data_IF_565542643112
#
_entry.id   IF_565542643112
#
_cell.length_a   1.000
_cell.length_b   1.000
_cell.length_c   1.000
_cell.angle_alpha   90.00
_cell.angle_beta   90.00
_cell.angle_gamma   90.00
#
_symmetry.space_group_name_H-M   'P 1'
#
loop_
_entity.id
_entity.type
_entity.pdbx_description
1 polymer ?
#
# COMPACT_ATOMS: atom_id res chain seq x y z
N UNK A 1 13.31 -26.20 -13.89
CA UNK A 1 13.61 -25.08 -12.49
C UNK A 1 12.61 -24.24 -12.32
N UNK A 2 11.02 -24.21 -11.98
CA UNK A 2 10.75 -23.33 -11.59
C UNK A 2 10.89 -22.37 -11.32
N UNK A 3 11.04 -21.35 -12.35
CA UNK A 3 11.32 -19.57 -12.02
C UNK A 3 10.39 -19.11 -11.04
N UNK A 4 9.83 -19.45 -9.63
CA UNK A 4 9.08 -18.56 -8.85
C UNK A 4 9.18 -17.30 -8.42
N UNK A 5 9.65 -16.43 -9.49
CA UNK A 5 9.78 -15.27 -9.13
C UNK A 5 8.07 -14.96 -8.48
N UNK A 6 8.41 -14.96 -7.12
CA UNK A 6 7.14 -14.17 -6.58
C UNK A 6 7.16 -12.74 -7.01
N UNK A 7 7.03 -12.77 -7.92
CA UNK A 7 7.23 -11.20 -8.60
C UNK A 7 6.53 -10.59 -7.23
N UNK A 8 7.17 -9.68 -6.74
CA UNK A 8 7.28 -8.25 -5.46
C UNK A 8 5.95 -7.76 -5.98
N UNK A 9 4.43 -8.65 -5.08
CA UNK A 9 3.13 -8.22 -5.70
C UNK A 9 2.52 -6.71 -4.90
N UNK A 10 3.57 -6.13 -5.27
CA UNK A 10 3.30 -4.68 -4.46
C UNK A 10 2.15 -4.15 -5.00
N UNK A 11 1.54 -3.06 -4.30
CA UNK A 11 0.32 -2.58 -5.38
C UNK A 11 1.42 -0.91 -4.67
N UNK A 12 1.45 0.50 -5.66
CA UNK A 12 1.50 1.53 -5.53
C UNK A 12 0.02 2.42 -6.03
N UNK A 13 -0.40 2.59 -4.53
CA UNK A 13 -1.93 3.50 -4.69
C UNK A 13 -1.34 4.90 -4.38
N UNK A 14 -2.25 5.50 -5.07
CA UNK A 14 -1.65 7.21 -5.54
C UNK A 14 -3.11 7.70 -4.91
N UNK A 15 -2.98 9.22 -4.49
CA UNK A 15 -3.88 10.21 -4.46
C UNK A 15 -4.60 9.26 -3.30
N UNK A 16 -4.03 9.25 -2.13
CA UNK A 16 -4.72 8.99 -0.83
C UNK A 16 -4.66 9.76 -0.33
N UNK A 17 -5.70 9.96 0.64
CA UNK A 17 -6.14 10.94 1.82
C UNK A 17 -5.38 11.54 2.84
N UNK A 18 -4.67 12.28 3.18
CA UNK A 18 -3.75 12.43 4.20
C UNK A 18 -4.83 12.30 5.45
N UNK A 19 -5.71 11.65 5.74
CA UNK A 19 -6.32 11.70 6.88
C UNK A 19 -6.80 10.42 6.99
N UNK A 20 -6.36 9.50 5.65
CA UNK A 20 -6.63 7.94 5.72
C UNK A 20 -5.15 7.49 6.20
N UNK A 21 -4.97 6.24 7.33
CA UNK A 21 -4.57 5.29 8.05
C UNK A 21 -4.45 3.94 7.14
N UNK A 22 -3.73 3.13 7.59
CA UNK A 22 -3.21 1.60 6.98
C UNK A 22 -4.66 0.66 7.01
N UNK A 23 -4.94 1.11 8.26
CA UNK A 23 -6.46 0.33 8.78
C UNK A 23 -7.36 0.42 7.60
N UNK A 24 -8.06 1.92 7.30
CA UNK A 24 -8.47 2.59 6.25
C UNK A 24 -7.98 1.55 4.92
N UNK A 25 -7.09 1.75 4.69
CA UNK A 25 -6.52 1.23 3.58
C UNK A 25 -7.25 -0.24 3.46
N UNK A 26 -6.54 -0.89 4.62
CA UNK A 26 -6.72 -2.70 5.01
C UNK A 26 -8.38 -2.79 4.47
N UNK A 27 -8.99 -2.33 5.41
CA UNK A 27 -10.46 -2.26 5.39
C UNK A 27 -10.90 -2.12 3.63
N UNK A 28 -10.41 -0.36 3.19
CA UNK A 28 -10.61 -0.46 1.68
C UNK A 28 -10.60 -1.97 0.47
N UNK A 29 -9.60 -2.43 1.27
CA UNK A 29 -8.62 -3.52 0.35
C UNK A 29 -9.08 -5.41 0.32
N UNK A 30 -9.94 -5.24 1.92
CA UNK A 30 -10.17 -6.51 2.37
C UNK A 30 -11.31 -7.29 1.06
N UNK A 31 -11.90 -6.81 0.61
CA UNK A 31 -12.56 -7.54 -0.13
C UNK A 31 -11.74 -8.25 -1.72
N UNK A 32 -10.66 -7.58 -1.84
CA UNK A 32 -9.92 -8.14 -2.87
C UNK A 32 -8.60 -8.83 -2.43
N UNK A 33 -8.73 -8.89 -1.35
CA UNK A 33 -7.50 -10.29 -0.19
C UNK A 33 -7.23 -9.61 0.69
N UNK A 34 -5.85 -10.46 1.19
CA UNK A 34 -5.48 -10.05 3.01
C UNK A 34 -4.48 -9.17 2.23
N UNK A 35 -4.30 -7.79 2.94
CA UNK A 35 -2.82 -7.14 2.66
C UNK A 35 -2.04 -7.93 3.81
N UNK A 36 -1.09 -8.40 2.78
CA UNK A 36 0.92 -9.16 3.71
C UNK A 36 1.00 -7.86 4.61
N UNK A 37 1.31 -7.13 3.83
CA UNK A 37 2.07 -5.23 4.26
C UNK A 37 1.56 -3.98 3.87
N UNK A 38 1.31 -3.56 4.83
CA UNK A 38 0.70 -1.94 4.40
C UNK A 38 1.89 -0.67 4.62
N UNK A 39 2.18 0.60 3.98
CA UNK A 39 3.49 1.19 4.39
C UNK A 39 2.72 2.67 3.33
N UNK A 40 2.26 3.76 4.22
CA UNK A 40 2.30 4.85 4.16
C UNK A 40 3.22 5.61 3.38
N UNK A 41 3.55 5.85 2.16
CA UNK A 41 5.02 6.59 2.27
C UNK A 41 4.91 8.16 2.13
N UNK A 42 5.92 8.53 2.88
CA UNK A 42 5.66 9.78 3.48
C UNK A 42 6.62 10.72 2.72
N UNK A 43 6.59 11.72 2.30
CA UNK A 43 7.81 12.65 1.84
C UNK A 43 9.04 13.00 2.36
N UNK A 44 10.16 13.59 2.26
CA UNK A 44 11.06 13.82 3.05
C UNK A 44 10.43 15.31 4.08
N UNK A 45 9.73 15.84 3.60
CA UNK A 45 8.37 16.84 4.36
C UNK A 45 8.37 16.07 5.33
N UNK A 46 7.89 15.17 5.41
CA UNK A 46 6.83 14.30 6.35
C UNK A 46 5.44 14.51 6.31
N UNK A 47 5.12 15.25 4.77
CA UNK A 47 3.80 14.67 4.42
C UNK A 47 3.57 14.08 3.19
N UNK A 48 2.24 12.99 3.53
CA UNK A 48 1.81 12.48 2.97
C UNK A 48 1.90 12.59 1.40
N UNK A 49 2.31 11.88 0.65
CA UNK A 49 2.28 12.14 -1.10
C UNK A 49 1.14 11.45 -1.35
N UNK A 50 0.09 10.81 -0.47
CA UNK A 50 -0.73 10.50 -0.83
C UNK A 50 -1.04 9.35 -1.63
N UNK A 51 0.70 8.66 -1.29
CA UNK A 51 1.34 7.09 -2.43
C UNK A 51 1.31 5.74 -1.20
N UNK A 52 0.69 5.21 -0.92
CA UNK A 52 0.69 3.84 0.17
C UNK A 52 1.02 2.67 -0.80
N UNK A 53 1.77 2.00 -0.53
CA UNK A 53 2.25 0.88 -1.05
C UNK A 53 1.76 -0.52 -0.24
N UNK A 54 1.14 -1.25 -1.00
CA UNK A 54 0.12 -2.68 -0.26
C UNK A 54 1.52 -3.63 -1.10
#
# INVERSE_FOLDING_TARGET
MFNTAVEDRKLFIGMISKKCNENDIRLMFSPYGQIEECRILRGPDGLSRGKTCL
#
